data_IF_687632348107
#
_entry.id   IF_687632348107
#
_cell.length_a   1.000
_cell.length_b   1.000
_cell.length_c   1.000
_cell.angle_alpha   90.00
_cell.angle_beta   90.00
_cell.angle_gamma   90.00
#
_symmetry.space_group_name_H-M   'P 1'
#
loop_
_entity.id
_entity.type
_entity.pdbx_description
1 polymer ?
#
# COMPACT_ATOMS: atom_id res chain seq x y z
N UNK A 1 -5.03 -13.53 -1.96
CA UNK A 1 -4.48 -13.07 -3.10
C UNK A 1 -3.64 -11.64 -2.17
N UNK A 2 -2.23 -11.73 -2.27
CA UNK A 2 -1.61 -10.66 -1.64
C UNK A 2 -1.57 -9.10 -2.72
N UNK A 3 -2.05 -8.24 -1.76
CA UNK A 3 -2.26 -6.83 -2.98
C UNK A 3 -1.41 -6.49 -1.85
N UNK A 4 -0.64 -5.33 -2.78
CA UNK A 4 0.62 -4.24 -2.03
C UNK A 4 0.19 -3.05 -2.88
N UNK A 5 -0.16 -1.86 -1.45
CA UNK A 5 -0.41 -0.68 -2.26
C UNK A 5 0.53 0.17 -1.84
N UNK A 6 0.94 1.29 -2.91
CA UNK A 6 1.95 2.10 -2.77
C UNK A 6 0.96 3.39 -3.06
N UNK A 7 1.03 4.12 -1.46
CA UNK A 7 0.38 5.59 -1.48
C UNK A 7 -0.86 5.47 -0.56
N UNK A 8 -0.46 3.52 0.40
CA UNK A 8 -2.10 3.22 1.35
C UNK A 8 -2.61 4.40 2.48
N UNK A 9 -1.69 5.44 2.22
CA UNK A 9 -2.33 6.39 3.38
C UNK A 9 -3.39 7.50 3.00
N UNK A 10 -3.21 7.24 1.46
CA UNK A 10 -4.35 8.48 0.87
C UNK A 10 -5.77 8.21 1.20
N UNK A 11 -6.99 8.91 1.32
CA UNK A 11 -8.16 8.39 1.77
C UNK A 11 -8.60 7.64 0.45
N UNK A 12 -8.59 7.74 -0.52
CA UNK A 12 -9.42 6.52 -1.39
C UNK A 12 -8.75 5.03 -1.69
N UNK A 13 -7.76 5.18 -1.53
CA UNK A 13 -6.53 4.14 -1.63
C UNK A 13 -6.55 3.56 0.00
N UNK A 14 -6.73 3.97 0.85
CA UNK A 14 -6.49 3.21 2.65
C UNK A 14 -8.29 2.91 2.39
N UNK A 15 -9.41 2.91 1.78
CA UNK A 15 -10.54 2.74 1.92
C UNK A 15 -10.69 1.64 0.92
N UNK A 16 -9.94 1.60 -0.01
CA UNK A 16 -9.88 0.05 -0.96
C UNK A 16 -8.72 -0.91 -0.27
N UNK A 17 -7.88 -0.25 0.20
CA UNK A 17 -7.56 -1.27 1.39
C UNK A 17 -8.08 -2.08 2.66
N UNK A 18 -9.06 -1.46 3.02
CA UNK A 18 -10.12 -1.93 4.17
C UNK A 18 -10.88 -2.71 3.31
N UNK A 19 -11.56 -2.41 2.30
CA UNK A 19 -12.58 -3.63 0.97
C UNK A 19 -11.92 -4.71 1.09
N UNK A 20 -10.76 -4.68 0.46
CA UNK A 20 -9.45 -5.94 0.25
C UNK A 20 -9.52 -6.53 1.64
N UNK A 21 -8.95 -6.59 2.45
CA UNK A 21 -8.95 -7.17 3.75
C UNK A 21 -9.96 -7.09 4.34
N UNK A 22 -11.10 -6.93 4.06
CA UNK A 22 -12.26 -7.29 4.66
C UNK A 22 -12.98 -8.55 3.90
N UNK A 23 -12.48 -8.43 2.78
CA UNK A 23 -12.64 -9.92 1.48
C UNK A 23 -11.83 -10.85 1.86
N UNK A 24 -11.04 -10.75 2.55
CA UNK A 24 -10.02 -11.80 2.79
C UNK A 24 -8.69 -11.65 2.11
N UNK A 25 -8.21 -10.76 1.42
CA UNK A 25 -7.00 -10.55 1.20
C UNK A 25 -6.07 -10.09 1.92
N UNK A 26 -4.83 -10.58 1.92
CA UNK A 26 -3.26 -10.19 2.63
C UNK A 26 -3.13 -8.53 2.07
N UNK A 27 -3.23 -7.82 2.47
CA UNK A 27 -3.28 -6.56 2.24
C UNK A 27 -1.59 -5.64 2.49
N UNK A 28 -0.80 -5.40 1.79
CA UNK A 28 0.26 -4.71 2.93
C UNK A 28 0.11 -3.56 1.91
N UNK A 29 0.98 -2.27 2.30
CA UNK A 29 1.05 -0.69 1.72
C UNK A 29 2.31 -0.07 2.05
N UNK A 30 2.83 0.82 1.25
CA UNK A 30 3.53 2.01 1.40
C UNK A 30 3.11 3.42 1.60
N UNK A 31 3.46 4.28 2.33
CA UNK A 31 3.25 5.98 2.19
C UNK A 31 4.88 6.31 3.02
N UNK A 32 4.49 8.21 2.83
CA UNK A 32 5.85 8.74 3.06
C UNK A 32 5.60 9.14 4.59
N UNK A 33 4.12 9.17 4.99
CA UNK A 33 3.91 9.07 6.87
C UNK A 33 2.14 8.74 6.54
N UNK A 34 1.66 8.08 7.60
CA UNK A 34 0.78 7.65 8.47
C UNK A 34 -0.05 8.94 9.29
N UNK A 35 -1.03 9.47 9.18
CA UNK A 35 -1.57 10.72 9.73
C UNK A 35 -3.22 9.98 10.17
N UNK A 36 -3.52 10.50 11.16
CA UNK A 36 -5.45 10.09 11.26
C UNK A 36 -6.07 10.89 10.49
N UNK A 37 -7.37 10.26 9.72
CA UNK A 37 -7.91 9.15 10.71
C UNK A 37 -7.58 7.93 9.80
N UNK A 38 -7.17 7.47 8.50
CA UNK A 38 -6.46 6.87 8.14
C UNK A 38 -5.24 5.51 8.30
N UNK A 39 -4.27 6.23 9.00
CA UNK A 39 -3.19 5.73 9.38
C UNK A 39 -3.74 4.86 10.90
N UNK A 40 -4.90 5.83 12.16
CA UNK A 40 -5.10 4.81 12.75
C UNK A 40 -6.26 3.54 12.15
N UNK A 41 -7.09 4.01 10.89
CA UNK A 41 -7.72 2.66 10.45
C UNK A 41 -6.86 1.72 10.03
N UNK A 42 -6.08 2.10 9.25
CA UNK A 42 -4.95 0.62 8.46
C UNK A 42 -4.39 0.01 9.74
N UNK A 43 -4.24 0.42 10.93
CA UNK A 43 -3.43 -0.03 12.13
C UNK A 43 -4.93 -0.88 12.39
N UNK A 44 -6.09 -0.33 12.81
CA UNK A 44 -7.06 -1.27 13.17
C UNK A 44 -7.25 -2.47 12.58
N UNK A 45 -6.96 -2.25 11.12
CA UNK A 45 -7.74 -2.94 10.16
C UNK A 45 -6.73 -4.58 10.13
N UNK A 46 -5.68 -4.01 10.77
CA UNK A 46 -4.20 -5.14 10.43
C UNK A 46 -3.73 -5.51 9.63
N UNK A 47 -3.66 -4.61 8.26
CA UNK A 47 -2.89 -4.05 7.30
C UNK A 47 -1.54 -3.82 7.79
N UNK A 48 -0.31 -4.39 7.10
CA UNK A 48 0.94 -4.35 7.55
C UNK A 48 1.33 -3.07 6.41
N UNK A 49 2.23 -1.91 7.15
CA UNK A 49 2.28 -0.80 6.09
C UNK A 49 3.80 -0.63 6.69
N UNK A 50 4.49 0.08 5.53
CA UNK A 50 5.70 0.34 5.26
C UNK A 50 6.00 2.02 5.09
N UNK A 51 6.62 2.22 6.00
CA UNK A 51 7.03 3.87 6.27
C UNK A 51 8.13 4.41 4.84
N UNK A 52 8.47 5.29 3.86
CA UNK A 52 8.88 5.41 2.92
C UNK A 52 8.47 4.50 1.65
N UNK A 53 9.40 5.06 0.37
CA UNK A 53 8.99 4.49 -0.86
C UNK A 53 10.61 3.44 -0.80
N UNK A 54 10.69 2.03 -0.92
CA UNK A 54 11.76 1.00 -1.16
C UNK A 54 11.25 -0.02 -1.76
N UNK A 55 11.73 -0.22 -3.13
CA UNK A 55 11.88 -1.58 -3.68
C UNK A 55 11.79 -3.26 -2.43
N UNK A 56 12.37 -3.09 -1.90
CA UNK A 56 12.45 -4.04 -0.57
C UNK A 56 10.79 -4.20 -0.17
N UNK A 57 9.67 -2.93 -0.27
CA UNK A 57 8.59 -3.23 0.25
C UNK A 57 7.59 -4.26 -0.71
N UNK A 58 8.33 -4.66 -1.69
CA UNK A 58 7.34 -5.57 -2.75
C UNK A 58 7.72 -6.98 -2.42
N UNK A 59 8.97 -7.48 -0.92
CA UNK A 59 9.20 -8.66 -0.41
C UNK A 59 8.12 -8.66 0.32
N UNK A 60 7.69 -10.43 0.51
CA UNK A 60 7.67 -10.69 -0.59
C UNK A 60 6.47 -10.66 -2.11
N UNK A 61 6.91 -10.98 -2.90
CA UNK A 61 6.14 -10.52 -4.44
C UNK A 61 4.47 -11.06 -4.39
N UNK A 62 4.19 -9.52 -4.35
CA UNK A 62 2.48 -9.80 -4.14
C UNK A 62 2.03 -10.00 -5.43
N UNK A 63 1.11 -10.13 -5.87
CA UNK A 63 0.17 -10.98 -6.31
C UNK A 63 -0.29 -9.73 -7.44
N UNK A 64 -0.84 -8.42 -6.85
CA UNK A 64 -1.16 -7.16 -7.33
C UNK A 64 -0.51 -6.23 -7.00
N UNK A 65 -0.27 -5.03 -7.28
CA UNK A 65 0.33 -3.79 -7.07
C UNK A 65 -0.99 -2.56 -7.52
N UNK A 66 -1.41 -1.89 -6.34
CA UNK A 66 -2.22 -0.94 -7.04
C UNK A 66 -1.03 0.46 -6.75
N UNK A 67 -1.02 1.12 -7.52
CA UNK A 67 -0.90 2.87 -7.45
C UNK A 67 -1.20 3.71 -6.96
N UNK A 68 -1.16 4.67 -6.17
CA UNK A 68 -1.60 5.80 -5.96
C UNK A 68 -1.65 7.13 -6.67
N UNK A 69 -2.77 7.52 -7.03
CA UNK A 69 -2.67 8.84 -7.83
C UNK A 69 -1.76 9.71 -7.72
N UNK A 70 -1.43 9.92 -6.42
CA UNK A 70 -0.38 11.27 -5.53
C UNK A 70 0.87 10.44 -6.10
N UNK A 71 1.63 9.16 -6.29
CA UNK A 71 2.70 8.67 -6.67
C UNK A 71 3.23 9.26 -8.01
N UNK A 72 4.38 9.63 -7.76
CA UNK A 72 4.87 9.99 -9.24
C UNK A 72 5.63 9.07 -9.98
N UNK A 73 6.37 9.26 -11.22
CA UNK A 73 6.59 8.27 -11.99
C UNK A 73 8.15 7.91 -11.71
N UNK A 74 8.41 9.06 -10.52
CA UNK A 74 10.07 8.74 -10.64
C UNK A 74 10.31 7.93 -9.07
N UNK A 75 8.95 7.79 -8.19
CA UNK A 75 8.42 6.94 -7.38
C UNK A 75 9.58 5.21 -7.14
N UNK A 76 10.42 5.42 -6.27
CA UNK A 76 11.63 4.09 -7.16
C UNK A 76 10.85 2.58 -6.15
N UNK A 77 9.61 2.70 -5.59
CA UNK A 77 8.59 1.63 -5.15
C UNK A 77 7.92 1.07 -6.51
N UNK A 78 7.54 2.15 -6.77
CA UNK A 78 6.45 2.34 -8.22
C UNK A 78 7.00 1.44 -9.40
N UNK A 79 8.32 2.21 -9.80
CA UNK A 79 9.02 1.83 -10.98
C UNK A 79 9.57 0.57 -10.72
N UNK A 80 10.58 -0.02 -9.22
CA UNK A 80 10.60 -1.49 -9.02
C UNK A 80 8.93 -2.52 -9.74
N UNK A 81 7.84 -1.89 -8.65
CA UNK A 81 6.57 -2.31 -9.21
C UNK A 81 6.13 -3.15 -10.65
N UNK A 82 6.74 -1.79 -11.70
CA UNK A 82 6.67 -2.17 -13.04
C UNK A 82 7.27 -2.90 -13.71
N UNK A 83 8.53 -3.35 -13.04
CA UNK A 83 9.68 -4.44 -14.06
C UNK A 83 9.16 -5.63 -13.41
N UNK A 84 8.16 -5.87 -12.86
CA UNK A 84 7.82 -7.64 -12.32
C UNK A 84 6.18 -7.99 -12.64
#
# INVERSE_FOLDING_TARGET
MHVHMIGVAGTGMGALAGLLKSAGHRVTGSDTAFYPPMGDALARWGIETMRGWDPANLSPAPDLVVVGNVCRKDNPEARAAARI
#
